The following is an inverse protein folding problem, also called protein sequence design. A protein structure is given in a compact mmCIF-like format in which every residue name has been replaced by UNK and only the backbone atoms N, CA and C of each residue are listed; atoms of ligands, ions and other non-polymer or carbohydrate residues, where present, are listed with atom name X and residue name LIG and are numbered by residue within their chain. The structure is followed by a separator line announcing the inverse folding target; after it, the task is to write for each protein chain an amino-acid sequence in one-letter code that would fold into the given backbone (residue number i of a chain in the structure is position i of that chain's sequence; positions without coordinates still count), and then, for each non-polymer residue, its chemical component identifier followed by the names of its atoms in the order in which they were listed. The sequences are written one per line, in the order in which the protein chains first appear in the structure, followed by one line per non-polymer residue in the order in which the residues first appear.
data_IF_745277089195
#
_entry.id   IF_745277089195
#
_cell.length_a   1.000
_cell.length_b   1.000
_cell.length_c   1.000
_cell.angle_alpha   90.00
_cell.angle_beta   90.00
_cell.angle_gamma   90.00
#
_symmetry.space_group_name_H-M   'P 1'
#
loop_
_entity.id
_entity.type
_entity.pdbx_description
1 polymer ?
#
# COMPACT_ATOMS: atom_id res chain seq x y z
N UNK A 1 38.21 69.13 4.38
CA UNK A 1 38.07 69.35 5.85
C UNK A 1 37.33 68.17 6.99
N UNK A 2 37.41 67.30 7.66
CA UNK A 2 37.17 66.95 8.45
C UNK A 2 35.98 66.60 8.89
N UNK A 3 35.75 64.77 9.33
CA UNK A 3 36.24 64.15 10.10
C UNK A 3 35.45 63.27 10.77
N UNK A 4 35.65 61.94 11.13
CA UNK A 4 36.25 61.34 12.11
C UNK A 4 35.21 60.09 12.13
N UNK A 5 35.54 59.22 12.18
CA UNK A 5 35.73 57.90 13.47
C UNK A 5 34.55 57.47 14.37
N UNK A 6 34.41 56.57 14.39
CA UNK A 6 33.81 55.79 15.29
C UNK A 6 33.55 54.14 14.80
N UNK A 7 33.91 53.34 15.17
CA UNK A 7 34.39 52.16 15.91
C UNK A 7 33.37 51.91 17.23
N UNK A 8 32.65 50.85 17.15
CA UNK A 8 32.81 49.68 18.14
C UNK A 8 31.60 49.23 18.07
N UNK A 9 31.75 47.87 17.71
CA UNK A 9 32.00 46.77 18.65
C UNK A 9 30.84 46.39 19.25
N UNK A 10 30.49 45.27 19.06
CA UNK A 10 30.37 43.80 19.98
C UNK A 10 29.18 42.40 19.57
N UNK A 11 29.93 41.73 19.68
CA UNK A 11 29.35 40.60 19.94
C UNK A 11 27.66 40.44 20.39
N UNK A 12 26.94 39.58 19.23
CA UNK A 12 25.86 38.69 19.71
C UNK A 12 25.91 37.49 19.72
N UNK A 13 26.32 36.81 20.55
CA UNK A 13 26.29 35.24 20.50
C UNK A 13 24.32 35.02 20.51
N UNK A 14 24.07 34.75 19.58
CA UNK A 14 22.67 34.58 19.59
C UNK A 14 22.31 33.39 18.73
N UNK A 15 22.24 31.74 19.28
CA UNK A 15 21.11 31.06 18.87
C UNK A 15 21.09 30.58 17.84
N UNK A 16 22.01 29.03 17.76
CA UNK A 16 21.85 27.70 17.12
C UNK A 16 21.03 27.47 18.00
N UNK A 17 19.77 27.16 17.95
CA UNK A 17 18.64 26.20 18.34
C UNK A 17 18.17 26.44 17.02
N UNK A 18 17.86 25.31 16.18
CA UNK A 18 16.50 25.02 15.08
C UNK A 18 17.37 24.37 14.31
N UNK A 19 17.45 22.69 14.56
CA UNK A 19 17.32 21.77 14.08
C UNK A 19 16.44 20.55 14.73
N UNK A 20 15.45 20.14 14.66
CA UNK A 20 15.27 18.63 13.77
C UNK A 20 13.86 18.99 12.89
N UNK A 21 13.92 19.90 11.72
CA UNK A 21 13.06 19.73 10.36
C UNK A 21 13.25 19.28 9.47
N UNK A 22 14.32 18.83 9.34
CA UNK A 22 15.05 18.28 7.94
C UNK A 22 14.62 16.85 7.42
N UNK A 23 14.25 15.82 8.90
CA UNK A 23 14.23 14.62 8.32
C UNK A 23 12.54 13.99 8.12
N UNK A 24 11.79 14.58 8.48
CA UNK A 24 10.16 14.45 8.67
C UNK A 24 10.03 14.80 6.96
N UNK A 25 10.36 16.11 6.45
CA UNK A 25 10.07 16.66 5.00
C UNK A 25 10.70 15.76 4.04
N UNK A 26 12.23 15.14 4.65
CA UNK A 26 12.92 14.43 3.31
C UNK A 26 12.22 13.34 3.45
N UNK A 27 11.41 12.61 4.26
CA UNK A 27 10.72 11.07 4.31
C UNK A 27 9.58 11.28 3.33
N UNK A 28 8.59 12.41 3.93
CA UNK A 28 7.56 13.13 3.06
C UNK A 28 7.66 13.05 1.21
N UNK A 29 8.74 13.90 1.02
CA UNK A 29 9.24 14.23 0.13
C UNK A 29 9.96 12.80 -1.13
N UNK A 30 10.43 11.77 0.45
CA UNK A 30 10.89 10.66 -0.54
C UNK A 30 9.22 9.63 -0.80
N UNK A 31 8.64 9.54 0.26
CA UNK A 31 7.24 9.00 0.11
C UNK A 31 6.43 9.47 -1.55
N UNK A 32 6.37 11.14 -1.35
CA UNK A 32 5.63 11.73 -2.36
C UNK A 32 6.08 11.50 -3.71
N UNK A 33 7.58 11.34 -3.87
CA UNK A 33 8.09 10.56 -5.19
C UNK A 33 7.95 9.26 -5.05
N UNK A 34 8.08 8.42 -4.81
CA UNK A 34 7.71 7.41 -4.93
C UNK A 34 6.60 6.93 -5.24
N UNK A 35 5.43 7.55 -4.76
CA UNK A 35 3.62 7.61 -5.84
C UNK A 35 3.95 8.72 -6.45
N UNK A 36 4.38 9.33 -6.88
CA UNK A 36 4.47 9.74 -8.29
C UNK A 36 4.91 8.94 -9.55
N UNK A 37 6.27 7.95 -8.76
CA UNK A 37 6.69 6.76 -9.88
C UNK A 37 5.58 5.81 -9.95
N UNK A 38 4.91 5.27 -8.74
CA UNK A 38 3.77 3.94 -9.07
C UNK A 38 3.20 4.52 -9.92
N UNK A 39 2.70 5.49 -10.63
CA UNK A 39 1.53 5.73 -11.33
C UNK A 39 0.54 6.10 -10.53
N UNK A 40 0.65 6.47 -9.34
CA UNK A 40 -0.17 7.73 -8.57
C UNK A 40 0.17 8.96 -9.22
N UNK A 41 0.64 9.08 -9.72
CA UNK A 41 1.27 10.44 -10.70
C UNK A 41 0.21 10.96 -11.53
N UNK A 42 -0.53 10.25 -12.11
CA UNK A 42 -1.81 10.49 -12.60
C UNK A 42 -3.18 11.26 -12.19
N UNK A 43 -3.03 11.13 -10.67
CA UNK A 43 -3.89 12.34 -9.49
C UNK A 43 -3.60 13.17 -9.91
N UNK A 44 -4.46 14.18 -10.36
CA UNK A 44 -4.25 15.58 -9.93
C UNK A 44 -4.49 16.41 -8.23
N UNK A 45 -3.72 16.89 -7.96
CA UNK A 45 -3.96 17.23 -6.55
C UNK A 45 -5.21 17.79 -6.35
N UNK A 46 -5.91 17.47 -5.98
CA UNK A 46 -7.31 18.48 -5.82
C UNK A 46 -8.88 17.25 -6.51
N UNK A 47 -8.14 16.79 -7.05
CA UNK A 47 -9.38 15.65 -8.18
C UNK A 47 -9.35 14.27 -7.24
N UNK A 48 -10.35 13.91 -7.12
CA UNK A 48 -10.64 12.78 -6.92
C UNK A 48 -10.40 11.21 -8.04
N UNK A 49 -9.15 10.58 -7.80
CA UNK A 49 -8.44 9.88 -8.68
C UNK A 49 -9.88 8.92 -9.34
N UNK A 50 -9.69 8.70 -10.96
CA UNK A 50 -10.88 8.12 -11.92
C UNK A 50 -10.40 6.46 -11.62
N UNK A 51 -11.29 5.64 -11.45
CA UNK A 51 -11.28 4.64 -11.76
C UNK A 51 -10.45 3.85 -12.63
N UNK A 52 -10.18 4.57 -13.89
CA UNK A 52 -9.00 4.24 -14.56
C UNK A 52 -7.57 4.90 -14.32
N UNK A 53 -7.55 5.81 -13.43
CA UNK A 53 -6.36 5.90 -12.62
C UNK A 53 -5.86 5.09 -11.48
N UNK A 54 -7.01 4.53 -11.19
CA UNK A 54 -6.16 3.55 -9.63
C UNK A 54 -6.20 2.39 -10.92
N UNK A 55 -6.69 1.65 -11.80
CA UNK A 55 -6.31 0.86 -12.27
C UNK A 55 -5.19 1.27 -13.07
N UNK A 56 -4.54 2.10 -13.68
CA UNK A 56 -3.27 2.51 -14.26
C UNK A 56 -2.20 2.67 -13.01
N UNK A 57 -2.84 2.92 -11.79
CA UNK A 57 -1.77 2.68 -10.35
C UNK A 57 -1.54 1.31 -10.21
N UNK A 58 -2.58 0.26 -10.50
CA UNK A 58 -2.27 -0.99 -9.94
C UNK A 58 -1.50 -1.72 -10.99
N UNK A 59 -1.12 -0.47 -12.33
CA UNK A 59 -0.06 -1.46 -13.49
C UNK A 59 -1.01 -1.59 -14.88
N UNK A 60 -2.53 -1.21 -14.88
CA UNK A 60 -3.63 -1.98 -15.47
C UNK A 60 -3.84 -2.86 -15.70
N UNK A 61 -4.72 -3.59 -16.50
CA UNK A 61 -4.97 -4.91 -17.05
C UNK A 61 -3.70 -5.90 -16.94
N UNK A 62 -2.80 -5.43 -17.02
CA UNK A 62 -1.01 -6.46 -17.29
C UNK A 62 -0.81 -6.52 -15.89
N UNK A 63 -0.62 -5.39 -14.79
CA UNK A 63 -0.50 -5.50 -13.74
C UNK A 63 -1.25 -6.46 -13.04
N UNK A 64 -2.88 -6.38 -13.21
CA UNK A 64 -3.93 -7.36 -12.58
C UNK A 64 -3.35 -8.54 -12.67
N UNK A 65 -3.22 -8.94 -14.26
CA UNK A 65 -3.16 -10.30 -14.78
C UNK A 65 -1.88 -10.96 -14.18
N UNK A 66 -0.75 -9.94 -13.88
CA UNK A 66 0.58 -10.79 -13.40
C UNK A 66 0.78 -10.90 -11.78
N UNK A 67 -0.43 -9.90 -11.36
CA UNK A 67 -0.83 -10.29 -9.79
C UNK A 67 -1.54 -11.59 -9.74
N UNK A 68 -2.29 -12.06 -10.05
CA UNK A 68 -2.96 -13.19 -10.11
C UNK A 68 -2.66 -14.37 -10.80
N UNK A 69 -1.93 -14.81 -11.85
CA UNK A 69 -1.73 -15.53 -12.35
C UNK A 69 -1.02 -16.32 -11.49
N UNK A 70 0.38 -16.25 -11.11
CA UNK A 70 0.80 -17.03 -10.03
C UNK A 70 -0.08 -17.38 -8.99
N UNK A 71 -0.88 -16.91 -8.15
CA UNK A 71 -1.71 -17.71 -7.06
C UNK A 71 -2.68 -18.34 -7.72
N UNK A 72 -2.56 -18.37 -9.16
CA UNK A 72 -4.00 -19.41 -9.99
C UNK A 72 -3.18 -20.67 -10.07
N UNK A 73 -1.87 -20.07 -10.67
CA UNK A 73 -0.90 -21.55 -10.88
C UNK A 73 -0.88 -22.20 -10.19
N UNK A 74 -0.29 -21.58 -9.01
CA UNK A 74 -0.31 -22.43 -7.67
C UNK A 74 -1.31 -23.53 -7.20
N UNK A 75 -2.74 -23.22 -7.46
CA UNK A 75 -4.40 -23.61 -6.93
C UNK A 75 -4.26 -24.85 -7.68
N UNK A 76 -4.34 -24.38 -9.02
CA UNK A 76 -4.32 -25.50 -10.65
C UNK A 76 -3.33 -26.51 -10.44
N UNK A 77 -1.85 -26.26 -10.32
CA UNK A 77 -1.17 -27.22 -10.29
C UNK A 77 -1.06 -27.99 -8.77
N UNK A 78 -1.59 -27.20 -7.57
CA UNK A 78 -1.42 -28.12 -6.73
C UNK A 78 -2.67 -29.03 -6.71
N UNK A 79 -3.67 -28.58 -7.27
CA UNK A 79 -5.05 -29.78 -7.15
C UNK A 79 -4.96 -30.64 -8.15
N UNK A 80 -4.02 -30.41 -9.04
CA UNK A 80 -3.86 -31.90 -10.32
C UNK A 80 -2.70 -32.59 -9.44
N UNK A 81 -1.54 -32.26 -9.30
CA UNK A 81 -0.53 -32.63 -9.22
C UNK A 81 -0.41 -33.03 -7.46
N UNK A 82 -1.34 -32.59 -6.40
CA UNK A 82 -0.57 -32.63 -4.72
C UNK A 82 0.98 -32.69 -4.63
N UNK A 83 1.59 -32.18 -5.66
CA UNK A 83 2.97 -32.23 -5.11
C UNK A 83 3.48 -30.78 -4.84
N UNK A 84 4.06 -30.59 -3.80
CA UNK A 84 4.33 -29.04 -3.33
C UNK A 84 5.21 -28.33 -4.22
N UNK A 85 6.91 -29.25 -4.37
CA UNK A 85 7.69 -28.86 -4.84
C UNK A 85 7.11 -28.22 -6.47
N UNK A 86 6.37 -29.21 -7.31
CA UNK A 86 5.85 -28.55 -8.70
C UNK A 86 5.16 -27.67 -8.45
N UNK A 87 4.05 -27.51 -7.62
CA UNK A 87 3.10 -26.05 -7.35
C UNK A 87 3.77 -24.91 -6.90
N UNK A 88 5.08 -24.99 -6.31
CA UNK A 88 5.63 -24.12 -5.83
C UNK A 88 6.85 -23.72 -6.92
N UNK A 89 7.27 -23.77 -7.90
CA UNK A 89 7.92 -23.71 -9.20
C UNK A 89 7.63 -23.30 -9.84
N UNK A 90 6.47 -24.06 -10.19
CA UNK A 90 5.75 -23.13 -11.70
C UNK A 90 5.44 -21.99 -11.44
N UNK A 91 4.71 -21.58 -10.23
CA UNK A 91 4.12 -19.93 -10.02
C UNK A 91 5.52 -19.24 -10.09
N UNK A 92 6.26 -19.47 -9.17
CA UNK A 92 7.65 -18.66 -8.70
C UNK A 92 8.57 -18.78 -10.68
N UNK A 93 8.43 -19.49 -11.21
CA UNK A 93 9.12 -19.40 -12.73
C UNK A 93 8.00 -18.80 -13.30
N UNK A 94 7.33 -18.60 -13.69
CA UNK A 94 5.92 -17.47 -14.25
C UNK A 94 6.26 -16.41 -13.76
N UNK A 95 6.45 -15.91 -12.30
CA UNK A 95 6.46 -14.16 -11.48
C UNK A 95 8.23 -14.18 -12.21
N UNK A 96 9.28 -15.38 -12.00
CA UNK A 96 10.24 -14.41 -12.60
C UNK A 96 10.74 -14.12 -14.57
N UNK A 97 9.72 -14.97 -15.03
CA UNK A 97 9.19 -14.71 -16.05
C UNK A 97 8.63 -13.00 -16.63
N UNK A 98 7.91 -13.02 -15.77
CA UNK A 98 7.28 -11.46 -15.90
C UNK A 98 8.36 -10.17 -15.32
N UNK A 99 9.22 -10.74 -14.71
CA UNK A 99 10.09 -9.56 -13.99
C UNK A 99 11.02 -9.79 -15.24
N UNK A 100 11.29 -10.82 -15.63
CA UNK A 100 12.21 -10.63 -16.81
C UNK A 100 11.81 -9.62 -18.05
N UNK A 101 10.31 -9.90 -18.53
CA UNK A 101 9.83 -9.19 -19.17
C UNK A 101 9.59 -7.72 -19.32
N UNK A 102 9.37 -6.99 -18.22
CA UNK A 102 9.63 -5.95 -17.37
C UNK A 102 10.69 -5.18 -17.92
N UNK A 103 12.10 -6.20 -17.51
CA UNK A 103 13.43 -5.36 -17.54
C UNK A 103 13.26 -5.68 -19.27
N UNK A 104 13.12 -6.36 -19.86
CA UNK A 104 13.34 -6.09 -21.09
C UNK A 104 12.48 -5.14 -21.90
N UNK A 105 11.48 -4.61 -21.59
CA UNK A 105 10.21 -3.77 -21.62
C UNK A 105 10.68 -2.37 -20.87
N UNK A 106 12.10 -2.51 -20.35
CA UNK A 106 11.94 -0.96 -19.86
C UNK A 106 10.87 -0.48 -18.97
N UNK A 107 9.95 -1.50 -18.33
CA UNK A 107 8.67 -0.73 -17.76
C UNK A 107 9.41 -0.79 -16.31
N UNK A 108 8.43 -0.38 -15.43
CA UNK A 108 8.75 -0.32 -13.59
C UNK A 108 9.05 -1.58 -13.47
N UNK A 109 10.13 -2.13 -12.53
CA UNK A 109 10.29 -3.50 -12.12
C UNK A 109 9.99 -3.96 -10.72
N UNK A 110 10.17 -2.54 -9.55
CA UNK A 110 10.55 -2.72 -8.63
C UNK A 110 9.04 -3.58 -7.97
N UNK A 111 8.24 -2.90 -8.27
CA UNK A 111 7.19 -3.70 -7.76
C UNK A 111 6.92 -5.27 -8.22
N UNK A 112 7.42 -5.45 -9.12
CA UNK A 112 7.57 -7.27 -9.66
C UNK A 112 8.44 -7.98 -8.66
N UNK A 113 9.75 -7.02 -8.34
CA UNK A 113 10.92 -7.90 -7.57
C UNK A 113 10.37 -8.28 -6.25
N UNK A 114 9.25 -6.82 -5.65
CA UNK A 114 8.86 -7.37 -4.07
C UNK A 114 7.71 -8.14 -4.47
N UNK A 115 7.08 -8.69 -5.71
CA UNK A 115 6.17 -9.49 -5.86
C UNK A 115 6.84 -11.01 -5.71
N UNK A 116 8.18 -11.30 -6.56
CA UNK A 116 9.06 -12.13 -6.46
C UNK A 116 9.50 -12.77 -5.36
N UNK A 117 10.06 -11.42 -4.59
CA UNK A 117 10.83 -12.06 -3.37
C UNK A 117 9.43 -12.59 -2.43
N UNK A 118 8.66 -11.91 -2.35
CA UNK A 118 7.45 -12.53 -1.66
C UNK A 118 6.76 -13.71 -1.85
N UNK A 119 6.82 -14.08 -3.14
CA UNK A 119 6.41 -15.23 -3.14
C UNK A 119 7.61 -16.41 -2.73
N UNK A 120 9.07 -16.01 -3.39
CA UNK A 120 10.17 -17.01 -2.88
C UNK A 120 10.25 -17.23 -0.85
N UNK A 121 10.01 -15.84 -0.69
CA UNK A 121 10.18 -16.62 1.09
C UNK A 121 8.54 -17.34 1.16
N UNK A 122 7.34 -17.00 0.43
CA UNK A 122 6.31 -17.71 1.09
C UNK A 122 6.37 -19.12 0.73
N UNK A 123 7.05 -19.78 -0.45
CA UNK A 123 7.62 -20.94 -1.37
C UNK A 123 8.98 -21.71 -0.60
N UNK A 124 9.80 -20.36 -0.20
CA UNK A 124 10.54 -21.28 1.23
C UNK A 124 10.09 -21.65 1.96
N UNK A 125 9.32 -21.02 3.13
CA UNK A 125 8.44 -21.27 4.18
C UNK A 125 7.83 -22.59 4.10
N UNK A 126 6.93 -22.84 3.06
CA UNK A 126 6.27 -24.10 2.45
C UNK A 126 7.14 -25.27 2.29
N UNK A 127 8.39 -25.46 1.43
CA UNK A 127 9.15 -26.34 0.71
C UNK A 127 9.98 -26.56 2.26
N UNK A 128 10.68 -25.68 3.10
CA UNK A 128 11.02 -26.07 4.35
C UNK A 128 10.62 -26.99 5.66
N UNK A 129 8.95 -26.06 5.67
CA UNK A 129 8.32 -27.14 6.48
C UNK A 129 7.14 -28.40 5.98
N UNK A 130 7.46 -28.94 4.52
CA UNK A 130 7.20 -29.45 4.04
C UNK A 130 5.63 -29.36 4.25
N UNK A 131 4.78 -28.62 4.14
CA UNK A 131 3.65 -28.39 4.69
C UNK A 131 3.34 -26.93 3.66
N UNK A 132 1.68 -27.34 2.55
CA UNK A 132 1.85 -26.63 1.77
C UNK A 132 0.70 -25.47 2.09
N UNK A 133 0.08 -25.42 3.40
CA UNK A 133 -0.73 -24.45 4.01
C UNK A 133 0.64 -23.37 4.45
N UNK A 134 1.99 -23.50 4.96
CA UNK A 134 3.06 -22.90 5.11
C UNK A 134 3.17 -21.85 4.12
N UNK A 135 3.06 -21.94 2.52
CA UNK A 135 2.85 -20.76 1.59
C UNK A 135 1.97 -19.75 1.98
N UNK A 136 1.20 -19.42 3.03
CA UNK A 136 0.13 -18.48 3.18
C UNK A 136 0.59 -17.71 4.69
N UNK A 137 1.68 -18.24 5.28
CA UNK A 137 1.92 -17.49 6.49
C UNK A 137 2.56 -16.25 5.97
N UNK A 138 3.58 -15.68 5.24
CA UNK A 138 4.05 -14.85 5.02
C UNK A 138 2.82 -13.68 4.75
N UNK A 139 1.64 -14.26 4.29
CA UNK A 139 0.19 -13.32 3.56
C UNK A 139 -0.98 -13.16 5.26
N UNK A 140 -0.75 -14.36 5.75
CA UNK A 140 -1.16 -13.78 7.39
C UNK A 140 0.02 -13.00 8.49
N UNK A 141 0.81 -12.76 8.37
CA UNK A 141 1.93 -11.99 8.67
C UNK A 141 1.51 -10.81 8.38
N UNK A 142 1.47 -10.37 7.20
CA UNK A 142 1.71 -8.98 6.41
C UNK A 142 -0.01 -8.49 6.56
N UNK A 143 -0.98 -9.02 6.59
CA UNK A 143 -2.73 -9.04 6.74
C UNK A 143 -2.86 -8.50 8.57
N UNK A 144 -2.17 -9.40 9.25
CA UNK A 144 -2.21 -9.16 10.77
C UNK A 144 -1.57 -7.79 10.90
N UNK A 145 -0.12 -7.81 10.40
CA UNK A 145 0.63 -6.57 10.84
C UNK A 145 0.01 -4.99 9.97
N UNK A 146 -0.68 -5.27 8.87
CA UNK A 146 -1.75 -4.20 8.65
C UNK A 146 -2.73 -3.83 9.54
N UNK A 147 -3.71 -4.86 9.75
CA UNK A 147 -4.76 -4.49 10.85
C UNK A 147 -4.16 -3.96 12.25
N UNK A 148 -3.13 -4.53 12.76
CA UNK A 148 -2.28 -3.95 13.69
C UNK A 148 -2.42 -2.35 13.67
N UNK A 149 -1.76 -2.07 12.28
CA UNK A 149 -1.51 -0.38 11.82
C UNK A 149 -2.33 -0.24 12.06
N UNK A 150 -4.01 -0.23 11.47
CA UNK A 150 -4.77 0.38 11.09
C UNK A 150 -5.66 0.50 12.54
N UNK A 151 -5.68 -0.82 13.58
CA UNK A 151 -6.41 -0.09 14.98
C UNK A 151 -5.44 0.94 15.54
N UNK A 152 -3.99 0.82 16.09
CA UNK A 152 -3.52 1.27 16.34
C UNK A 152 -3.88 2.70 15.41
N UNK A 153 -3.27 2.98 14.73
CA UNK A 153 -4.09 4.85 13.73
C UNK A 153 -5.28 4.85 14.46
N UNK A 154 -6.27 4.01 14.55
CA UNK A 154 -7.52 4.60 15.35
C UNK A 154 -7.38 4.95 16.45
N UNK A 155 -7.13 4.48 17.60
CA UNK A 155 -6.56 4.56 19.09
C UNK A 155 -5.85 5.83 19.08
N UNK A 156 -5.07 6.23 18.08
CA UNK A 156 -4.02 7.48 18.24
C UNK A 156 -4.63 8.72 17.62
N UNK A 157 -5.92 8.32 17.23
CA UNK A 157 -6.80 9.33 16.64
C UNK A 157 -5.88 10.04 15.10
N UNK A 158 -5.37 8.99 14.59
CA UNK A 158 -4.69 9.44 13.43
C UNK A 158 -4.85 8.14 12.19
N UNK A 159 -6.24 8.35 11.43
CA UNK A 159 -6.78 7.27 10.92
C UNK A 159 -5.58 7.43 9.45
N UNK A 160 -5.52 5.95 9.47
CA UNK A 160 -4.34 5.70 8.78
C UNK A 160 -4.53 6.27 7.16
N UNK A 161 -5.84 5.83 6.64
CA UNK A 161 -5.81 6.15 5.03
C UNK A 161 -6.59 7.10 4.91
N UNK A 162 -6.70 8.26 6.11
CA UNK A 162 -6.35 9.83 5.79
C UNK A 162 -5.38 10.15 5.74
N UNK A 163 -4.61 9.75 6.85
CA UNK A 163 -2.65 9.81 6.43
C UNK A 163 -2.10 9.89 5.20
N UNK A 164 -3.00 8.48 4.87
CA UNK A 164 -2.22 8.48 2.70
C UNK A 164 -3.02 9.29 2.06
N UNK A 165 -4.60 9.39 2.23
CA UNK A 165 -4.83 10.38 1.83
C UNK A 165 -4.58 11.64 1.39
N UNK A 166 -4.09 11.95 2.62
CA UNK A 166 -3.41 13.55 2.51
C UNK A 166 -1.94 13.58 1.89
N UNK A 167 -1.37 12.82 1.89
CA UNK A 167 0.03 13.10 1.69
C UNK A 167 0.12 12.53 0.12
N UNK A 168 -0.98 12.29 -0.50
CA UNK A 168 -1.19 11.43 -1.95
C UNK A 168 -1.46 13.20 -2.50
N UNK A 169 -2.64 13.78 -1.00
CA UNK A 169 -3.14 15.10 -2.31
C UNK A 169 -2.35 16.17 -1.79
N UNK A 170 -1.34 15.74 -0.96
CA UNK A 170 -0.14 17.20 -0.40
C UNK A 170 -0.62 18.51 0.26
N UNK A 171 -1.77 17.99 0.67
CA UNK A 171 -2.91 18.75 1.88
C UNK A 171 -2.06 18.98 3.25
N UNK A 172 -0.97 18.31 3.42
CA UNK A 172 -0.25 18.15 5.06
C UNK A 172 -1.24 18.13 5.87
N UNK A 173 -1.02 18.27 7.26
CA UNK A 173 -1.94 17.84 8.70
C UNK A 173 -3.24 18.91 8.71
N UNK A 174 -3.44 19.75 8.26
CA UNK A 174 -4.62 20.76 8.41
C UNK A 174 -5.88 19.78 8.10
N UNK A 175 -6.10 18.50 7.74
CA UNK A 175 -7.56 17.82 6.83
C UNK A 175 -7.60 17.40 8.43
N UNK A 176 -7.20 17.45 9.34
CA UNK A 176 -7.86 16.62 10.88
C UNK A 176 -8.68 17.54 11.42
N UNK A 177 -8.78 19.06 11.28
CA UNK A 177 -9.29 20.63 11.76
C UNK A 177 -10.77 20.34 10.70
N UNK A 178 -10.61 19.67 9.70
CA UNK A 178 -12.20 19.03 9.01
C UNK A 178 -12.81 18.04 9.52
N UNK A 179 -13.89 17.96 10.38
CA UNK A 179 -14.81 17.22 10.79
C UNK A 179 -15.22 16.00 9.91
N UNK A 180 -15.59 16.61 8.52
CA UNK A 180 -16.20 15.81 7.88
C UNK A 180 -14.76 14.65 7.31
N UNK A 181 -13.67 15.42 6.64
CA UNK A 181 -12.84 15.03 6.45
C UNK A 181 -11.69 13.78 7.54
N UNK A 182 -12.03 13.87 8.67
CA UNK A 182 -11.75 13.17 9.56
C UNK A 182 -12.90 11.81 9.69
N UNK A 183 -13.72 12.08 9.58
CA UNK A 183 -14.91 10.85 9.62
C UNK A 183 -14.72 10.08 8.61
N UNK A 184 -14.81 10.70 7.10
CA UNK A 184 -14.79 9.94 6.34
C UNK A 184 -13.38 8.84 5.95
N UNK A 185 -12.03 9.52 6.44
CA UNK A 185 -11.01 9.04 6.75
C UNK A 185 -11.08 7.74 8.15
N UNK A 186 -11.66 8.09 8.83
CA UNK A 186 -11.99 6.89 10.17
C UNK A 186 -12.98 5.50 9.47
N UNK A 187 -14.11 6.05 8.35
CA UNK A 187 -15.24 5.14 8.25
C UNK A 187 -14.16 4.63 7.47
N UNK A 188 -13.29 4.83 5.95
CA UNK A 188 -12.48 4.41 5.52
C UNK A 188 -11.45 3.62 6.09
N UNK A 189 -10.42 3.65 7.26
CA UNK A 189 -9.90 3.32 8.01
C UNK A 189 -10.67 1.71 8.65
N UNK A 190 -11.96 2.15 9.28
CA UNK A 190 -12.56 1.01 9.78
C UNK A 190 -13.14 -0.36 8.51
N UNK A 191 -13.58 0.15 7.62
CA UNK A 191 -13.38 -0.55 6.12
C UNK A 191 -12.17 -1.32 6.03
N UNK A 192 -11.10 -0.96 5.65
CA UNK A 192 -10.00 -1.51 5.54
C UNK A 192 -9.24 -2.65 7.12
N UNK A 193 -9.90 -2.14 8.35
CA UNK A 193 -9.88 -3.11 8.93
C UNK A 193 -10.42 -4.28 9.09
N UNK A 194 -11.94 -3.86 8.28
CA UNK A 194 -12.75 -5.13 8.75
C UNK A 194 -12.35 -6.03 6.74
N UNK A 195 -11.78 -5.31 6.13
CA UNK A 195 -10.67 -6.07 4.73
C UNK A 195 -10.41 -7.12 5.36
N UNK A 196 -9.21 -6.76 6.59
CA UNK A 196 -7.63 -7.70 6.90
C UNK A 196 -8.19 -8.34 8.01
N UNK A 197 -9.56 -7.89 8.63
CA UNK A 197 -10.21 -8.81 9.73
C UNK A 197 -10.75 -10.19 9.51
N UNK A 198 -12.04 -9.88 7.99
CA UNK A 198 -12.39 -10.66 7.22
C UNK A 198 -11.55 -11.87 6.77
N UNK A 199 -10.25 -11.64 6.08
CA UNK A 199 -9.49 -12.25 5.26
C UNK A 199 -8.53 -13.21 6.63
N UNK A 200 -8.34 -12.44 7.73
CA UNK A 200 -7.44 -13.38 8.80
C UNK A 200 -8.93 -14.67 9.36
N UNK A 201 -9.95 -13.79 9.51
CA UNK A 201 -11.43 -14.76 10.13
C UNK A 201 -11.38 -15.86 9.65
N UNK A 202 -11.56 -15.96 8.16
CA UNK A 202 -11.76 -16.98 7.28
C UNK A 202 -10.68 -17.94 6.66
N UNK A 203 -9.42 -17.29 6.69
CA UNK A 203 -8.06 -17.64 6.44
C UNK A 203 -7.55 -18.57 7.08
N UNK A 204 -7.30 -18.10 8.11
CA UNK A 204 -6.44 -18.63 9.49
C UNK A 204 -7.21 -19.99 10.37
N UNK A 205 -8.24 -20.05 10.37
CA UNK A 205 -9.33 -21.42 10.79
C UNK A 205 -9.00 -22.25 9.80
N UNK A 206 -8.99 -21.94 8.50
CA UNK A 206 -8.96 -22.59 7.19
C UNK A 206 -7.11 -23.73 7.48
N UNK A 207 -6.46 -22.25 7.61
CA UNK A 207 -5.02 -23.18 7.76
C UNK A 207 -4.53 -24.38 8.65
N UNK A 208 -5.71 -23.61 9.86
CA UNK A 208 -5.18 -24.88 10.79
C UNK A 208 -5.85 -26.26 11.02
N UNK A 209 -6.87 -26.29 9.91
CA UNK A 209 -7.54 -27.46 8.94
C UNK A 209 -7.11 -28.21 8.44
N UNK A 210 -5.72 -27.51 7.33
CA UNK A 210 -4.78 -28.31 6.73
C UNK A 210 -5.41 -27.80 5.43
N UNK A 211 -6.33 -27.07 5.07
CA UNK A 211 -7.43 -27.42 4.02
C UNK A 211 -7.03 -26.23 3.02
N UNK A 212 -5.35 -26.30 2.53
CA UNK A 212 -4.59 -26.00 0.89
C UNK A 212 -6.03 -25.74 0.06
N UNK A 213 -6.93 -26.33 -0.59
CA UNK A 213 -7.76 -25.81 -1.99
C UNK A 213 -8.65 -24.47 -1.36
N UNK A 214 -9.24 -24.94 -0.41
CA UNK A 214 -10.34 -23.44 0.58
C UNK A 214 -9.03 -22.58 0.49
N UNK A 215 -7.46 -22.56 1.45
CA UNK A 215 -7.62 -21.41 1.36
C UNK A 215 -6.48 -20.60 0.03
N UNK A 216 -6.32 -21.77 -1.17
CA UNK A 216 -5.78 -21.15 -2.24
C UNK A 216 -6.68 -20.46 -3.06
N UNK A 217 -8.47 -20.82 -3.09
CA UNK A 217 -9.31 -20.26 -3.23
C UNK A 217 -10.05 -18.96 -2.81
N UNK A 218 -9.86 -19.21 -1.63
CA UNK A 218 -10.00 -17.86 -0.74
C UNK A 218 -8.96 -16.28 -0.98
N UNK A 219 -7.59 -16.87 -1.07
CA UNK A 219 -6.60 -16.08 -1.40
C UNK A 219 -7.10 -15.14 -2.49
N UNK A 220 -7.80 -16.25 -3.82
CA UNK A 220 -8.31 -15.58 -5.17
C UNK A 220 -9.16 -15.03 -4.93
N UNK A 221 -10.11 -15.22 -4.06
CA UNK A 221 -11.38 -14.45 -4.21
C UNK A 221 -11.30 -13.32 -3.07
N UNK A 222 -10.74 -13.47 -2.15
CA UNK A 222 -10.59 -12.64 -0.86
C UNK A 222 -9.65 -11.33 -1.14
N UNK A 223 -8.72 -11.80 -2.54
CA UNK A 223 -7.51 -11.01 -2.47
C UNK A 223 -7.84 -9.96 -3.75
N UNK A 224 -7.31 -9.85 -4.50
CA UNK A 224 -7.57 -8.81 -6.02
C UNK A 224 -9.08 -8.35 -5.65
N UNK A 225 -10.00 -9.04 -6.00
CA UNK A 225 -11.13 -8.94 -5.85
C UNK A 225 -12.28 -7.83 -4.92
N UNK A 226 -11.66 -7.86 -3.63
CA UNK A 226 -11.61 -7.74 -2.48
C UNK A 226 -11.22 -6.49 -2.34
N UNK A 227 -9.81 -6.27 -2.59
CA UNK A 227 -9.12 -5.20 -2.63
C UNK A 227 -9.52 -4.15 -3.55
N UNK A 228 -9.93 -4.49 -4.14
CA UNK A 228 -10.72 -3.44 -6.01
C UNK A 228 -11.60 -3.10 -5.29
N UNK A 229 -12.57 -3.74 -4.58
CA UNK A 229 -14.04 -2.98 -3.90
C UNK A 229 -13.48 -2.13 -2.40
N UNK A 230 -12.80 -2.73 -1.71
CA UNK A 230 -12.59 -1.58 -0.43
C UNK A 230 -11.98 -0.70 -0.79
N UNK A 231 -10.80 -0.20 -2.48
CA UNK A 231 -10.36 0.97 -3.02
C UNK A 231 -11.41 1.41 -3.87
N UNK A 232 -12.29 1.03 -4.70
CA UNK A 232 -13.56 1.60 -5.08
C UNK A 232 -14.59 2.35 -3.74
N UNK A 233 -14.43 1.79 -2.99
CA UNK A 233 -15.58 2.41 -1.53
C UNK A 233 -14.53 3.62 -0.82
N UNK A 234 -13.44 2.93 -0.78
CA UNK A 234 -12.63 4.31 0.00
C UNK A 234 -12.00 5.47 -1.04
N UNK A 235 -12.32 5.27 -2.47
CA UNK A 235 -12.64 6.19 -3.48
C UNK A 235 -13.59 7.01 -3.76
N UNK A 236 -14.90 6.31 -3.55
CA UNK A 236 -16.43 6.89 -2.91
C UNK A 236 -16.32 7.94 -2.25
N UNK A 237 -15.75 7.08 -0.86
CA UNK A 237 -15.85 8.06 0.19
C UNK A 237 -15.07 9.18 0.64
N UNK A 238 -14.18 9.23 0.03
CA UNK A 238 -13.24 10.38 -0.07
C UNK A 238 -14.00 11.30 -1.18
N UNK A 239 -14.19 10.74 -2.45
CA UNK A 239 -14.78 12.04 -2.95
C UNK A 239 -15.76 12.73 -2.74
N UNK A 240 -16.57 12.02 -1.31
CA UNK A 240 -18.02 12.84 -1.39
C UNK A 240 -17.39 14.29 -0.38
N UNK A 241 -16.14 14.63 -0.03
CA UNK A 241 -15.71 15.20 0.77
C UNK A 241 -14.48 16.35 0.23
N UNK A 242 -13.73 15.71 -0.66
CA UNK A 242 -13.19 16.92 -2.04
C UNK A 242 -13.61 16.91 -2.95
N UNK A 243 -14.87 16.80 -3.47
CA UNK A 243 -15.53 17.54 -4.13
C UNK A 243 -16.42 19.02 -3.89
N UNK A 244 -16.61 18.87 -2.31
CA UNK A 244 -17.22 19.95 -1.76
C UNK A 244 -16.75 21.10 -1.79
N UNK A 245 -15.32 20.83 -1.61
CA UNK A 245 -14.26 22.22 -1.16
C UNK A 245 -14.19 22.96 -2.55
N UNK A 246 -14.04 22.16 -4.10
CA UNK A 246 -14.30 23.06 -5.15
C UNK A 246 -15.80 24.02 -5.71
N UNK A 247 -16.50 23.76 -4.83
CA UNK A 247 -17.68 24.28 -5.46
C UNK A 247 -18.35 25.04 -4.18
N UNK A 248 -17.58 25.41 -2.83
CA UNK A 248 -17.54 26.52 -2.13
C UNK A 248 -16.17 27.37 -2.85
N UNK A 249 -15.39 27.12 -3.08
CA UNK A 249 -14.74 28.26 -3.51
C UNK A 249 -14.62 28.94 -4.68
N UNK A 250 -15.40 27.98 -5.16
CA UNK A 250 -16.56 29.14 -6.99
C UNK A 250 -17.71 29.98 -6.67
N UNK A 251 -17.94 29.85 -5.59
CA UNK A 251 -18.70 30.74 -5.14
C UNK A 251 -18.29 32.10 -4.54
#
# INVERSE_FOLDING_TARGET
MTGNTGVTGDSGLGDRADEPVGDAASVADTFAAAARRSGLGAVTPGEAPSGGALLAAMGGVRGLVESILPGLAFLVVYAITRDLLVSVLIPLGIAVLFVVMRIVTRSPFTSAIAGVVGLALSAGFALITGRAEDNFLLGFFINGVSLIALIVSIAARRPLIGVIASLIIGEGAGWRADTSKFRVALVATFLWCGVFGLRLGIEVPLYFAGNVDALATLKLILGVPLYAVALWVTWLLMRTVYRRKSSEEAR
#
